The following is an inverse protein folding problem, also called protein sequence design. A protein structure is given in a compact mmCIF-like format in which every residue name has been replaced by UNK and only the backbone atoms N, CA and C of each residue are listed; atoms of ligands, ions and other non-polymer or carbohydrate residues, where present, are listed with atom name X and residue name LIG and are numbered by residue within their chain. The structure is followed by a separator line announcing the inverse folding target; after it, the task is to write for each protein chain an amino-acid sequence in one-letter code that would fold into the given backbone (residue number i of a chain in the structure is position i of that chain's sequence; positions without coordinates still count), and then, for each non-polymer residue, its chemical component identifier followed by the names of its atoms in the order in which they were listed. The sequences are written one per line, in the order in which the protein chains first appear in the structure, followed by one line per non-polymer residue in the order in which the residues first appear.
data_IF_627623743925
#
_entry.id   IF_627623743925
#
_cell.length_a   1.000
_cell.length_b   1.000
_cell.length_c   1.000
_cell.angle_alpha   90.00
_cell.angle_beta   90.00
_cell.angle_gamma   90.00
#
_symmetry.space_group_name_H-M   'P 1'
#
loop_
_entity.id
_entity.type
_entity.pdbx_description
1 polymer ?
#
# COMPACT_ATOMS: atom_id res chain seq x y z
N UNK A 1 12.35 27.12 13.70
CA UNK A 1 13.60 28.50 13.25
C UNK A 1 13.03 29.62 11.98
N UNK A 2 12.55 29.07 11.22
CA UNK A 2 11.53 30.12 10.30
C UNK A 2 10.34 31.06 11.04
N UNK A 3 9.89 30.57 12.20
CA UNK A 3 9.12 31.04 12.08
C UNK A 3 9.42 32.27 13.59
N UNK A 4 10.54 31.73 14.29
CA UNK A 4 11.34 32.67 14.96
C UNK A 4 12.16 34.45 14.01
N UNK A 5 12.35 34.06 12.41
CA UNK A 5 12.68 34.93 12.09
C UNK A 5 11.55 35.74 11.29
N UNK A 6 10.59 35.28 11.52
CA UNK A 6 9.35 36.09 10.66
C UNK A 6 8.68 36.92 12.01
N UNK A 7 8.95 36.40 13.26
CA UNK A 7 8.61 37.18 14.49
C UNK A 7 9.50 37.92 14.55
N UNK A 8 10.67 38.38 14.83
CA UNK A 8 11.42 39.40 15.04
C UNK A 8 11.50 40.59 13.95
N UNK A 9 11.20 40.15 12.41
CA UNK A 9 11.15 41.11 11.52
C UNK A 9 9.78 42.03 12.22
N UNK A 10 8.69 41.52 12.25
CA UNK A 10 7.84 42.18 12.90
C UNK A 10 7.84 43.00 14.10
N UNK A 11 8.53 42.81 14.78
CA UNK A 11 8.65 43.26 16.86
C UNK A 11 9.78 44.49 16.24
N UNK A 12 10.67 44.74 15.16
CA UNK A 12 11.52 46.10 15.47
C UNK A 12 10.62 47.10 15.06
N UNK A 13 9.94 46.34 13.70
CA UNK A 13 8.85 48.17 13.20
C UNK A 13 7.49 48.74 14.05
N UNK A 14 7.27 47.60 15.25
CA UNK A 14 6.25 48.01 15.73
C UNK A 14 6.35 48.90 17.76
N UNK A 15 7.83 48.70 17.74
CA UNK A 15 8.58 49.47 18.99
C UNK A 15 8.76 51.24 18.55
N UNK A 16 8.97 51.84 17.00
CA UNK A 16 9.36 52.72 16.73
C UNK A 16 8.59 53.94 17.35
N UNK A 17 7.29 53.78 16.37
CA UNK A 17 6.36 55.21 16.79
C UNK A 17 5.34 54.85 17.33
N UNK A 18 5.21 55.78 18.34
CA UNK A 18 4.46 56.70 19.00
C UNK A 18 4.60 57.92 19.23
N UNK A 19 3.82 58.74 18.17
CA UNK A 19 3.04 59.99 18.56
C UNK A 19 2.49 60.58 17.41
N UNK A 20 0.98 61.55 18.08
CA UNK A 20 0.74 62.22 16.84
C UNK A 20 -0.28 62.06 16.21
N UNK A 21 -1.33 62.56 15.66
CA UNK A 21 -2.88 62.68 14.62
C UNK A 21 -2.41 62.48 13.54
N UNK A 22 -1.64 62.66 12.41
CA UNK A 22 -0.97 62.36 11.39
C UNK A 22 -0.28 60.75 11.36
N UNK A 23 -0.36 60.23 12.17
CA UNK A 23 0.39 58.58 12.85
C UNK A 23 -0.87 57.79 12.66
N UNK A 24 -2.23 58.42 12.58
CA UNK A 24 -3.17 57.35 12.35
C UNK A 24 -3.33 56.87 11.03
N UNK A 25 -2.72 57.67 9.60
CA UNK A 25 -2.74 57.33 8.49
C UNK A 25 -1.64 56.26 8.34
N UNK A 26 -0.35 57.12 8.90
CA UNK A 26 0.81 56.05 8.71
C UNK A 26 0.98 54.92 9.26
N UNK A 27 0.34 54.47 10.60
CA UNK A 27 0.07 53.49 11.41
C UNK A 27 -0.74 52.28 10.66
N UNK A 28 -2.00 53.09 9.58
CA UNK A 28 -2.91 52.24 8.55
C UNK A 28 -1.91 51.83 7.91
N UNK A 29 -1.38 52.71 7.25
CA UNK A 29 -0.88 52.19 5.84
C UNK A 29 0.64 51.10 6.33
N UNK A 30 1.08 50.99 7.44
CA UNK A 30 2.60 50.29 8.12
C UNK A 30 1.75 48.82 8.48
N UNK A 31 0.47 49.05 8.75
CA UNK A 31 -0.49 47.76 9.41
C UNK A 31 -0.66 47.06 7.61
N UNK A 32 -1.22 47.80 6.89
CA UNK A 32 -1.52 47.09 5.74
C UNK A 32 -0.07 46.67 4.60
N UNK A 33 1.24 46.93 5.22
CA UNK A 33 2.43 46.78 4.10
C UNK A 33 2.53 45.52 4.91
N UNK A 34 2.33 44.81 6.34
CA UNK A 34 2.58 43.90 6.78
C UNK A 34 1.25 42.81 6.85
N UNK A 35 0.21 42.87 7.16
CA UNK A 35 -1.17 42.48 7.14
C UNK A 35 -1.16 41.48 5.87
N UNK A 36 -1.45 42.59 5.20
CA UNK A 36 -1.68 41.65 3.45
C UNK A 36 -0.61 40.60 3.04
N UNK A 37 0.26 40.86 3.13
CA UNK A 37 1.27 39.87 2.83
C UNK A 37 1.37 38.57 3.95
N UNK A 38 1.28 38.58 5.15
CA UNK A 38 0.60 37.89 6.00
C UNK A 38 -0.22 37.38 5.64
N UNK A 39 -1.50 37.80 5.18
CA UNK A 39 -2.57 37.40 4.69
C UNK A 39 -2.39 36.03 3.46
N UNK A 40 -1.64 36.74 2.59
CA UNK A 40 -1.30 36.05 1.73
C UNK A 40 -0.57 34.89 1.56
N UNK A 41 0.37 34.91 2.49
CA UNK A 41 0.97 33.85 3.03
C UNK A 41 0.22 32.91 3.46
N UNK A 42 -0.77 33.16 4.74
CA UNK A 42 -1.56 31.85 5.24
C UNK A 42 -2.46 31.28 4.06
N UNK A 43 -3.09 32.23 3.01
CA UNK A 43 -3.95 31.68 2.62
C UNK A 43 -3.39 30.48 1.29
N UNK A 44 -1.98 30.84 1.17
CA UNK A 44 -1.21 30.16 0.30
C UNK A 44 -0.79 28.60 1.44
N UNK A 45 -0.86 29.18 3.13
CA UNK A 45 -0.97 27.61 3.49
C UNK A 45 -2.00 26.84 3.78
N UNK A 46 -3.00 27.78 3.31
CA UNK A 46 -4.19 27.20 4.00
C UNK A 46 -4.77 25.93 2.10
N UNK A 47 -3.99 26.80 1.32
CA UNK A 47 -4.49 25.82 0.23
C UNK A 47 -3.55 24.72 -0.25
N UNK A 48 -1.90 24.57 0.13
CA UNK A 48 -1.30 23.91 0.05
C UNK A 48 -1.91 22.40 1.21
N UNK A 49 -2.31 23.05 2.21
CA UNK A 49 -3.10 21.91 3.50
C UNK A 49 -4.16 21.24 2.68
N UNK A 50 -5.06 21.38 1.85
CA UNK A 50 -6.04 21.13 0.77
C UNK A 50 -5.66 20.10 -0.10
N UNK A 51 -4.29 20.65 -0.94
CA UNK A 51 -4.06 20.10 -2.29
C UNK A 51 -3.06 18.59 -1.61
N UNK A 52 -2.26 18.85 -0.63
CA UNK A 52 -1.60 17.71 0.13
C UNK A 52 -2.72 16.53 0.82
N UNK A 53 -3.96 17.33 1.40
CA UNK A 53 -5.15 16.17 1.61
C UNK A 53 -5.29 15.90 0.51
N UNK A 54 -5.58 15.98 -0.55
CA UNK A 54 -6.15 15.56 -1.73
C UNK A 54 -5.48 14.76 -2.37
N UNK A 55 -4.31 14.95 -2.40
CA UNK A 55 -3.31 13.82 -3.10
C UNK A 55 -2.69 12.61 -2.38
N UNK A 56 -2.94 12.95 -0.61
CA UNK A 56 -2.42 12.04 -0.08
C UNK A 56 -3.59 11.13 -0.27
N UNK A 57 -5.16 11.69 0.22
CA UNK A 57 -6.13 10.60 -0.15
C UNK A 57 -6.21 9.90 -1.46
N UNK A 58 -6.14 10.59 -2.47
CA UNK A 58 -6.49 9.85 -4.05
C UNK A 58 -5.01 9.03 -3.96
N UNK A 59 -3.98 9.57 -3.58
CA UNK A 59 -2.27 7.97 -3.59
C UNK A 59 -2.54 7.21 -2.95
N UNK A 60 -3.36 7.15 -1.98
CA UNK A 60 -3.73 5.70 -0.81
C UNK A 60 -4.84 5.51 -1.05
N UNK A 61 -5.59 5.80 -1.98
CA UNK A 61 -6.94 5.31 -2.88
C UNK A 61 -6.19 4.02 -3.93
N UNK A 62 -5.48 4.59 -4.58
CA UNK A 62 -4.75 4.18 -5.86
C UNK A 62 -4.21 2.81 -5.27
N UNK A 63 -3.07 3.46 -4.64
CA UNK A 63 -2.30 2.12 -3.67
C UNK A 63 -3.22 1.04 -3.40
N UNK A 64 -4.02 1.52 -2.74
CA UNK A 64 -5.52 0.21 -2.10
C UNK A 64 -5.97 -0.29 -2.96
N UNK A 65 -6.32 -0.13 -3.99
CA UNK A 65 -6.53 -0.37 -5.36
C UNK A 65 -5.53 -1.37 -6.03
N UNK A 66 -4.63 -0.62 -6.17
CA UNK A 66 -3.74 -1.38 -7.36
C UNK A 66 -3.62 -2.55 -6.21
N UNK A 67 -3.12 -2.84 -4.82
CA UNK A 67 -2.93 -3.76 -4.03
C UNK A 67 -4.07 -4.90 -3.40
N UNK A 68 -5.13 -4.49 -4.10
CA UNK A 68 -6.45 -5.44 -4.11
C UNK A 68 -6.25 -6.22 -5.21
N UNK A 69 -6.03 -5.48 -6.54
CA UNK A 69 -5.76 -6.38 -7.49
C UNK A 69 -4.46 -7.34 -7.51
N UNK A 70 -3.65 -6.82 -7.04
CA UNK A 70 -2.91 -7.71 -7.07
C UNK A 70 -2.59 -8.78 -5.91
N UNK A 71 -3.18 -8.43 -5.07
CA UNK A 71 -3.44 -9.88 -4.00
C UNK A 71 -4.54 -10.88 -4.36
N UNK A 72 -5.70 -10.54 -5.28
CA UNK A 72 -6.40 -11.18 -6.03
C UNK A 72 -5.72 -12.19 -6.77
N UNK A 73 -4.94 -11.52 -7.79
CA UNK A 73 -4.48 -12.13 -9.56
C UNK A 73 -3.47 -13.07 -8.44
N UNK A 74 -2.14 -12.59 -7.90
CA UNK A 74 -1.62 -13.83 -6.67
C UNK A 74 -2.35 -14.30 -5.88
N UNK A 75 -3.14 -14.10 -5.03
CA UNK A 75 -3.70 -15.26 -4.48
C UNK A 75 -4.81 -16.02 -4.79
N UNK A 76 -5.28 -16.09 -5.96
CA UNK A 76 -5.24 -16.87 -7.22
C UNK A 76 -4.14 -18.00 -7.89
N UNK A 77 -3.27 -17.22 -8.14
CA UNK A 77 -2.03 -17.89 -8.58
C UNK A 77 -1.27 -19.36 -7.19
N UNK A 78 -1.81 -18.37 -6.67
CA UNK A 78 -1.29 -19.36 -5.47
C UNK A 78 -1.84 -20.63 -5.03
N UNK A 79 -3.48 -20.56 -4.83
CA UNK A 79 -4.33 -21.32 -5.14
C UNK A 79 -3.86 -22.44 -5.92
N UNK A 80 -3.66 -21.91 -7.45
CA UNK A 80 -3.66 -23.17 -8.25
C UNK A 80 -2.91 -23.68 -8.34
N UNK A 81 -0.95 -23.08 -7.61
CA UNK A 81 -0.36 -23.90 -7.73
C UNK A 81 -0.15 -24.54 -6.51
N UNK A 82 -0.92 -25.01 -5.18
CA UNK A 82 -1.41 -25.75 -4.65
C UNK A 82 -2.49 -26.43 -5.15
N UNK A 83 -3.40 -26.46 -6.09
CA UNK A 83 -4.31 -27.54 -6.59
C UNK A 83 -3.69 -27.91 -7.14
N UNK A 84 -2.35 -27.73 -8.55
CA UNK A 84 -1.55 -28.46 -9.38
C UNK A 84 -0.64 -29.62 -8.21
N UNK A 85 -1.19 -29.26 -7.09
CA UNK A 85 -0.80 -30.34 -6.06
C UNK A 85 -1.03 -31.27 -5.78
N UNK A 86 -2.64 -31.15 -5.56
CA UNK A 86 -3.80 -31.64 -5.56
C UNK A 86 -4.36 -32.73 -6.86
N UNK A 87 -3.95 -31.99 -8.01
CA UNK A 87 -4.42 -33.02 -9.02
C UNK A 87 -3.24 -34.07 -9.40
N UNK A 88 -2.10 -34.03 -8.68
CA UNK A 88 -1.34 -35.77 -8.69
C UNK A 88 -2.12 -36.17 -7.73
N UNK A 89 -2.08 -36.14 -6.46
CA UNK A 89 -2.92 -37.01 -5.51
C UNK A 89 -4.24 -37.70 -6.48
N UNK A 90 -5.33 -36.73 -7.01
CA UNK A 90 -6.34 -37.47 -7.74
C UNK A 90 -5.95 -38.16 -8.81
N UNK A 91 -4.75 -37.74 -9.84
CA UNK A 91 -4.36 -39.06 -10.65
C UNK A 91 -4.33 -40.08 -10.00
N UNK A 92 -2.90 -39.96 -9.16
CA UNK A 92 -2.89 -41.32 -8.48
C UNK A 92 -4.18 -42.31 -7.56
N UNK A 93 -5.09 -41.26 -7.29
CA UNK A 93 -6.12 -42.03 -7.04
C UNK A 93 -7.06 -42.55 -8.17
N UNK A 94 -6.90 -42.12 -9.22
CA UNK A 94 -7.88 -42.00 -10.49
C UNK A 94 -7.14 -43.83 -10.92
N UNK A 95 -5.78 -43.84 -10.85
CA UNK A 95 -4.76 -44.88 -11.58
C UNK A 95 -5.20 -46.64 -10.19
N UNK A 96 -5.05 -45.60 -9.01
CA UNK A 96 -5.77 -47.08 -7.78
C UNK A 96 -6.74 -47.15 -7.56
N UNK A 97 -7.62 -46.72 -8.52
CA UNK A 97 -9.42 -47.27 -8.94
C UNK A 97 -9.19 -48.42 -9.78
N UNK A 98 -8.54 -47.93 -11.15
CA UNK A 98 -8.24 -48.87 -12.29
C UNK A 98 -7.67 -49.66 -12.03
N UNK A 99 -6.53 -49.83 -11.15
CA UNK A 99 -6.14 -51.22 -11.04
C UNK A 99 -5.92 -51.61 -9.86
N UNK A 100 -7.25 -51.66 -9.39
CA UNK A 100 -7.93 -52.35 -8.25
C UNK A 100 -6.66 -52.43 -6.57
N UNK A 101 -6.23 -51.26 -6.52
CA UNK A 101 -5.55 -50.64 -5.31
C UNK A 101 -4.21 -51.21 -5.11
N UNK A 102 -3.36 -51.31 -6.41
CA UNK A 102 -2.18 -51.35 -6.69
C UNK A 102 -1.66 -50.21 -7.94
N UNK A 103 -0.29 -49.96 -7.99
CA UNK A 103 0.18 -48.99 -9.36
C UNK A 103 1.25 -49.52 -9.42
N UNK A 104 1.53 -50.35 -10.61
CA UNK A 104 2.35 -51.54 -10.88
C UNK A 104 3.50 -50.47 -11.67
N UNK A 105 3.75 -49.47 -11.43
CA UNK A 105 5.09 -48.39 -12.31
C UNK A 105 4.61 -47.40 -11.03
N UNK A 106 4.26 -47.42 -9.98
CA UNK A 106 4.48 -46.35 -9.11
C UNK A 106 5.73 -45.27 -9.33
N UNK A 107 7.01 -45.91 -9.02
CA UNK A 107 7.93 -45.11 -9.48
C UNK A 107 8.61 -43.89 -10.80
N UNK A 108 8.19 -45.03 -11.57
CA UNK A 108 8.14 -44.42 -13.26
C UNK A 108 7.21 -43.01 -12.80
N UNK A 109 5.30 -43.06 -12.59
CA UNK A 109 4.73 -42.19 -12.66
C UNK A 109 4.77 -41.55 -11.79
N UNK A 110 5.29 -41.60 -10.48
CA UNK A 110 5.69 -40.68 -9.42
C UNK A 110 6.86 -39.65 -10.04
N UNK A 111 7.90 -40.30 -10.92
CA UNK A 111 9.12 -39.77 -10.93
C UNK A 111 8.18 -38.46 -12.57
N UNK A 112 7.90 -39.05 -13.21
CA UNK A 112 7.29 -38.25 -14.35
C UNK A 112 5.86 -37.15 -13.58
N UNK A 113 5.70 -37.48 -12.58
CA UNK A 113 4.64 -36.49 -11.70
C UNK A 113 5.83 -35.10 -10.95
N UNK A 114 7.02 -35.23 -10.68
CA UNK A 114 7.78 -34.38 -9.92
C UNK A 114 8.02 -32.94 -10.58
N UNK A 115 7.93 -32.16 -9.93
CA UNK A 115 8.49 -30.74 -10.51
C UNK A 115 9.53 -30.34 -8.77
N UNK A 116 10.14 -29.17 -9.65
CA UNK A 116 11.14 -28.78 -8.15
C UNK A 116 10.08 -28.11 -7.24
N UNK A 117 9.11 -27.83 -7.00
CA UNK A 117 8.21 -27.58 -6.02
C UNK A 117 7.28 -28.53 -5.15
N UNK A 118 7.73 -29.81 -5.40
CA UNK A 118 6.97 -31.51 -4.75
C UNK A 118 8.60 -31.77 -3.80
N UNK A 119 8.30 -31.94 -3.02
CA UNK A 119 9.65 -33.01 -2.18
C UNK A 119 8.72 -34.41 -2.18
N UNK A 120 8.28 -35.09 -2.36
CA UNK A 120 7.93 -36.58 -2.82
C UNK A 120 6.31 -36.77 -3.16
N UNK A 121 6.02 -37.75 -3.91
CA UNK A 121 4.66 -38.59 -3.81
C UNK A 121 5.23 -39.67 -2.75
N UNK A 122 3.95 -39.99 -2.53
CA UNK A 122 3.53 -41.27 -1.69
C UNK A 122 1.86 -41.68 -1.68
N UNK A 123 2.18 -43.46 -1.32
CA UNK A 123 0.87 -43.94 -1.33
C UNK A 123 0.77 -44.45 0.67
N UNK A 124 -0.60 -44.56 0.78
CA UNK A 124 -0.48 -44.73 2.10
C UNK A 124 -1.55 -45.70 2.33
N UNK A 125 -1.50 -47.17 1.79
CA UNK A 125 -2.34 -47.77 2.21
C UNK A 125 -3.11 -47.99 3.49
N UNK A 126 -4.03 -48.15 3.91
CA UNK A 126 -4.56 -48.39 5.24
C UNK A 126 -3.91 -47.12 6.39
N UNK A 127 -3.73 -45.91 5.39
CA UNK A 127 -3.26 -44.96 6.44
C UNK A 127 -1.21 -45.23 6.44
N UNK A 128 -0.86 -45.91 6.68
CA UNK A 128 0.67 -46.74 6.80
C UNK A 128 1.10 -46.06 5.21
N UNK A 129 2.39 -45.11 5.03
CA UNK A 129 3.09 -44.98 4.15
C UNK A 129 4.58 -45.97 3.37
N UNK A 130 3.74 -46.97 2.52
CA UNK A 130 4.44 -47.78 1.87
C UNK A 130 5.28 -47.56 1.08
N UNK A 131 4.81 -46.57 -0.32
CA UNK A 131 5.62 -46.23 -1.52
C UNK A 131 5.54 -44.87 -1.14
N UNK A 132 7.31 -44.24 -1.38
CA UNK A 132 7.59 -42.93 -1.27
C UNK A 132 8.80 -42.41 -2.71
N UNK A 133 8.39 -41.58 -3.31
CA UNK A 133 9.25 -41.29 -4.82
C UNK A 133 9.46 -39.84 -4.53
N UNK A 134 10.98 -39.55 -4.43
CA UNK A 134 11.96 -40.61 -4.25
C UNK A 134 12.21 -41.06 -2.97
N UNK A 135 12.64 -42.43 -3.06
CA UNK A 135 13.22 -42.89 -1.62
C UNK A 135 14.36 -42.93 -0.84
N UNK A 136 14.84 -41.79 -1.63
CA UNK A 136 16.02 -41.61 -0.82
C UNK A 136 16.01 -40.56 0.10
N UNK A 137 16.24 -40.61 1.35
CA UNK A 137 16.32 -39.33 2.42
C UNK A 137 14.26 -39.96 3.02
N UNK A 138 13.58 -40.61 2.97
CA UNK A 138 12.29 -40.98 2.89
C UNK A 138 12.38 -42.35 3.71
N UNK A 139 11.56 -42.66 4.85
CA UNK A 139 11.70 -43.81 5.86
C UNK A 139 9.88 -44.46 4.85
N UNK A 140 9.81 -45.17 4.32
CA UNK A 140 8.71 -46.25 4.07
C UNK A 140 8.73 -47.06 5.12
N UNK A 141 7.39 -47.39 5.57
CA UNK A 141 6.47 -48.46 6.51
C UNK A 141 6.55 -47.64 7.99
N UNK A 142 7.20 -47.03 8.27
CA UNK A 142 7.21 -46.24 9.69
C UNK A 142 6.38 -44.99 9.65
N UNK A 143 5.36 -44.37 8.64
CA UNK A 143 4.85 -43.38 9.06
C UNK A 143 3.24 -43.64 8.75
N UNK A 144 2.94 -43.72 10.56
CA UNK A 144 1.17 -44.69 10.43
C UNK A 144 0.68 -42.93 10.36
N UNK A 145 -0.27 -43.00 9.40
CA UNK A 145 -1.06 -41.58 9.58
C UNK A 145 -2.25 -41.76 10.43
N UNK A 146 -3.20 -42.76 10.79
CA UNK A 146 -3.97 -42.88 11.33
C UNK A 146 -3.79 -42.50 12.97
N UNK A 147 -2.93 -43.51 12.98
CA UNK A 147 -2.46 -43.51 14.64
C UNK A 147 -1.47 -42.82 15.25
N UNK A 148 -0.70 -41.77 14.79
CA UNK A 148 0.26 -40.48 14.57
C UNK A 148 -0.50 -39.74 15.82
N UNK A 149 -0.20 -39.15 16.79
CA UNK A 149 -0.28 -38.29 17.71
C UNK A 149 -0.94 -36.71 17.29
N UNK A 150 0.22 -36.56 15.96
CA UNK A 150 0.08 -35.24 15.38
C UNK A 150 -0.42 -34.99 14.42
N UNK A 151 -0.68 -36.01 14.05
CA UNK A 151 -0.89 -36.53 12.04
C UNK A 151 -2.47 -36.87 12.48
N UNK A 152 -2.92 -37.61 13.11
CA UNK A 152 -4.14 -38.84 13.50
C UNK A 152 -5.28 -38.00 12.83
N UNK A 153 -5.26 -37.18 14.12
CA UNK A 153 -7.15 -36.32 14.39
C UNK A 153 -7.15 -35.80 12.79
N UNK A 154 -6.49 -35.28 12.10
CA UNK A 154 -6.50 -34.50 10.62
C UNK A 154 -6.55 -35.47 9.81
N UNK A 155 -5.66 -36.58 9.60
CA UNK A 155 -6.06 -37.77 8.71
C UNK A 155 -7.14 -38.95 8.26
N UNK A 156 -7.61 -39.14 9.80
CA UNK A 156 -8.90 -39.55 10.55
C UNK A 156 -10.24 -38.57 9.82
N UNK A 157 -9.98 -37.12 10.12
CA UNK A 157 -11.26 -36.36 9.30
C UNK A 157 -11.35 -36.21 7.95
N UNK A 158 -10.07 -36.50 7.13
CA UNK A 158 -9.99 -36.45 5.75
C UNK A 158 -10.91 -37.62 5.47
N UNK A 159 -10.25 -38.67 5.77
CA UNK A 159 -11.07 -40.17 5.66
C UNK A 159 -12.74 -40.00 6.12
N UNK A 160 -13.05 -39.56 7.48
CA UNK A 160 -14.45 -40.08 7.69
C UNK A 160 -15.20 -38.82 6.90
N UNK A 161 -14.82 -37.53 6.40
CA UNK A 161 -15.56 -36.56 5.50
C UNK A 161 -15.29 -36.60 3.93
N UNK A 162 -14.53 -37.37 3.70
CA UNK A 162 -14.09 -38.07 2.36
C UNK A 162 -13.15 -36.21 1.61
N UNK A 163 -12.81 -35.64 2.37
CA UNK A 163 -12.33 -34.13 1.86
C UNK A 163 -10.82 -34.53 1.92
N UNK A 164 -10.21 -33.74 0.82
CA UNK A 164 -8.96 -33.53 0.93
C UNK A 164 -8.36 -32.37 1.73
N UNK A 165 -6.95 -32.67 2.76
CA UNK A 165 -6.55 -31.57 3.43
C UNK A 165 -5.28 -31.58 3.39
N UNK A 166 -4.39 -30.24 3.75
CA UNK A 166 -3.45 -29.82 3.40
C UNK A 166 -2.91 -29.43 5.36
N UNK A 167 -1.84 -30.53 5.23
CA UNK A 167 -0.91 -30.53 6.93
C UNK A 167 0.09 -29.59 7.03
N UNK A 168 -0.19 -28.82 7.56
CA UNK A 168 1.97 -27.98 7.75
C UNK A 168 1.50 -26.57 7.78
N UNK A 169 2.58 -25.71 7.93
CA UNK A 169 4.03 -26.20 7.10
C UNK A 169 4.47 -27.03 8.79
N UNK A 170 5.61 -28.08 8.00
CA UNK A 170 6.40 -28.90 9.27
C UNK A 170 7.57 -28.80 8.82
N UNK A 171 8.92 -29.15 9.46
CA UNK A 171 9.81 -29.34 8.70
C UNK A 171 10.34 -30.11 8.37
N UNK A 172 10.65 -30.31 6.99
CA UNK A 172 11.51 -31.33 6.02
C UNK A 172 12.53 -32.04 6.75
N UNK A 173 13.22 -33.19 6.33
CA UNK A 173 14.42 -33.70 7.04
C UNK A 173 15.70 -33.21 6.42
N UNK A 174 15.62 -32.41 5.04
CA UNK A 174 16.62 -31.75 4.17
C UNK A 174 16.46 -30.24 4.83
N UNK A 175 15.44 -29.73 5.93
CA UNK A 175 16.22 -28.71 6.73
C UNK A 175 15.14 -27.70 6.30
N UNK A 176 14.01 -27.66 5.13
CA UNK A 176 13.19 -26.98 4.46
C UNK A 176 11.80 -27.24 5.47
N UNK A 177 10.80 -26.56 4.89
CA UNK A 177 9.56 -26.92 4.82
C UNK A 177 8.49 -27.18 3.88
N UNK A 178 7.87 -28.26 5.01
CA UNK A 178 6.67 -28.67 3.77
C UNK A 178 5.23 -28.84 3.93
N UNK A 179 4.40 -28.84 3.12
CA UNK A 179 2.87 -29.25 3.10
C UNK A 179 2.52 -30.39 2.68
N UNK A 180 2.05 -31.05 3.20
CA UNK A 180 1.18 -32.57 3.01
C UNK A 180 0.00 -32.05 2.69
N UNK A 181 -0.41 -32.46 1.44
CA UNK A 181 -1.56 -32.82 0.66
C UNK A 181 -1.97 -34.21 1.01
N UNK A 182 -3.35 -34.30 1.57
CA UNK A 182 -3.68 -35.82 1.70
C UNK A 182 -5.08 -35.84 1.21
N UNK A 183 -5.05 -37.29 -0.18
CA UNK A 183 -6.63 -37.15 -0.53
C UNK A 183 -6.99 -38.69 -0.09
N UNK A 184 -7.94 -38.78 0.42
CA UNK A 184 -8.45 -40.39 0.75
C UNK A 184 -8.96 -41.11 -0.69
N UNK A 185 -8.62 -42.26 -0.64
CA UNK A 185 -8.97 -43.16 -1.40
C UNK A 185 -9.94 -44.35 -1.19
N UNK A 186 -11.19 -44.30 -1.80
CA UNK A 186 -11.87 -45.57 -1.39
C UNK A 186 -11.72 -46.18 -2.60
N UNK A 187 -12.23 -47.42 -2.25
CA UNK A 187 -12.19 -48.92 -2.96
C UNK A 187 -13.67 -49.66 -2.80
N UNK A 188 -13.89 -50.63 -3.80
CA UNK A 188 -14.99 -51.45 -4.13
C UNK A 188 -15.07 -52.44 -3.45
N UNK A 189 -14.95 -52.87 -3.00
CA UNK A 189 -15.21 -54.94 -2.42
C UNK A 189 -15.66 -55.43 -3.58
N UNK A 190 -15.45 -56.72 -3.53
CA UNK A 190 -16.51 -58.15 -4.73
C UNK A 190 -18.07 -57.66 -4.47
N UNK A 191 -18.78 -57.39 -3.31
CA UNK A 191 -19.38 -57.26 -3.11
C UNK A 191 -20.47 -55.81 -3.62
N UNK A 192 -19.25 -55.12 -3.99
CA UNK A 192 -19.83 -53.73 -4.40
C UNK A 192 -19.51 -52.30 -2.79
N UNK A 193 -19.30 -52.61 -2.06
CA UNK A 193 -19.18 -51.66 -0.68
C UNK A 193 -18.26 -50.98 -0.69
N UNK A 194 -18.02 -50.29 -0.56
CA UNK A 194 -17.18 -48.54 -0.64
C UNK A 194 -16.04 -49.29 0.57
N UNK A 195 -14.79 -49.46 0.81
CA UNK A 195 -14.06 -49.27 1.98
C UNK A 195 -13.04 -48.46 1.82
N UNK A 196 -12.30 -47.52 2.61
CA UNK A 196 -11.32 -46.85 3.08
C UNK A 196 -9.97 -47.51 2.35
N UNK A 197 -9.26 -47.41 1.37
CA UNK A 197 -8.19 -48.34 1.02
C UNK A 197 -6.97 -47.64 1.23
N UNK A 198 -6.82 -46.10 1.66
CA UNK A 198 -5.95 -45.66 2.41
C UNK A 198 -5.98 -43.67 1.70
N UNK A 199 -4.70 -43.67 1.48
CA UNK A 199 -4.10 -41.58 0.77
C UNK A 199 -3.06 -42.06 -0.25
N UNK A 200 -3.29 -41.15 -1.54
CA UNK A 200 -2.38 -40.66 -2.05
C UNK A 200 -2.21 -39.34 -1.70
N UNK A 201 -0.83 -39.01 -1.29
CA UNK A 201 0.01 -37.77 -0.71
C UNK A 201 0.94 -37.03 -1.41
N UNK A 202 0.82 -36.11 -1.59
CA UNK A 202 2.40 -35.10 -2.24
C UNK A 202 2.45 -33.99 -1.26
N UNK A 203 3.84 -34.49 -0.95
CA UNK A 203 4.85 -33.28 -0.09
C UNK A 203 4.80 -31.95 -1.04
N UNK A 204 4.14 -30.61 -1.12
CA UNK A 204 4.83 -29.64 -1.70
C UNK A 204 5.60 -28.81 -0.68
N UNK A 205 6.81 -28.11 -1.39
CA UNK A 205 8.06 -27.88 -0.74
C UNK A 205 7.55 -26.09 -0.57
N UNK A 206 7.87 -25.64 0.71
CA UNK A 206 7.69 -24.31 0.99
C UNK A 206 9.19 -23.56 0.91
N UNK A 207 9.51 -22.03 0.79
CA UNK A 207 8.53 -21.21 -0.12
C UNK A 207 8.25 -21.70 -1.90
N UNK A 208 9.17 -22.93 -2.32
CA UNK A 208 9.17 -23.46 -3.77
C UNK A 208 8.06 -23.11 -4.44
N UNK A 209 7.18 -23.76 -3.98
CA UNK A 209 5.51 -24.11 -4.37
C UNK A 209 5.10 -22.53 -4.54
N UNK A 210 5.63 -21.25 -4.46
CA UNK A 210 5.05 -20.19 -4.13
C UNK A 210 6.07 -19.18 -4.98
N UNK A 211 7.54 -19.97 -5.48
CA UNK A 211 8.75 -18.80 -5.75
C UNK A 211 8.29 -17.85 -6.72
N UNK A 212 7.71 -18.12 -7.67
CA UNK A 212 6.78 -17.06 -9.26
C UNK A 212 6.09 -15.60 -8.67
N UNK A 213 5.27 -16.31 -7.32
CA UNK A 213 4.13 -15.71 -6.74
C UNK A 213 4.87 -14.39 -6.08
N UNK A 214 5.84 -15.18 -4.92
CA UNK A 214 6.41 -14.30 -4.24
C UNK A 214 7.79 -13.48 -4.59
N UNK A 215 8.53 -13.80 -5.90
CA UNK A 215 9.52 -13.71 -6.49
C UNK A 215 8.65 -12.09 -7.57
N UNK A 216 7.51 -12.02 -7.57
CA UNK A 216 6.95 -11.15 -8.67
C UNK A 216 6.43 -9.77 -7.50
N UNK A 217 5.84 -10.26 -6.62
CA UNK A 217 5.57 -9.78 -5.45
C UNK A 217 6.28 -8.89 -4.53
N UNK A 218 7.85 -9.36 -4.01
CA UNK A 218 9.10 -8.54 -3.92
C UNK A 218 9.57 -7.57 -5.20
N UNK A 219 9.43 -7.94 -5.89
CA UNK A 219 9.87 -7.11 -7.08
C UNK A 219 9.08 -5.61 -7.34
N UNK A 220 7.78 -5.94 -7.41
CA UNK A 220 6.72 -5.16 -7.07
C UNK A 220 6.58 -4.23 -5.67
N UNK A 221 7.62 -4.00 -5.06
CA UNK A 221 7.76 -3.85 -3.36
C UNK A 221 6.75 -4.35 -2.11
N UNK A 222 6.23 -5.32 -2.78
CA UNK A 222 4.98 -5.98 -1.56
C UNK A 222 5.44 -6.69 -0.36
N UNK A 223 5.38 -6.69 0.85
CA UNK A 223 5.59 -7.28 2.27
C UNK A 223 4.32 -8.25 1.41
N UNK A 224 4.67 -9.72 2.08
CA UNK A 224 3.38 -10.58 2.08
C UNK A 224 3.39 -11.80 3.43
N UNK A 225 2.19 -12.52 3.31
CA UNK A 225 1.93 -13.59 4.43
C UNK A 225 1.35 -14.37 3.92
N UNK A 226 1.38 -15.86 3.69
CA UNK A 226 0.65 -16.78 3.54
C UNK A 226 -0.04 -17.40 5.03
N UNK A 227 -1.47 -17.84 4.96
CA UNK A 227 -1.71 -18.27 6.20
C UNK A 227 -2.51 -19.29 5.62
N UNK A 228 -3.29 -20.18 6.62
CA UNK A 228 -4.52 -21.59 6.56
C UNK A 228 -4.78 -21.23 7.66
N UNK A 229 -5.97 -22.09 8.15
CA UNK A 229 -6.19 -22.39 9.55
C UNK A 229 -5.54 -23.82 9.73
N UNK A 230 -5.42 -24.00 11.12
CA UNK A 230 -4.40 -24.88 11.56
C UNK A 230 -5.22 -26.42 10.93
N UNK A 231 -6.55 -26.43 11.38
CA UNK A 231 -7.25 -27.71 11.17
C UNK A 231 -8.37 -27.33 10.29
N UNK A 232 -9.61 -28.05 10.00
CA UNK A 232 -10.46 -27.76 8.95
C UNK A 232 -11.68 -27.81 10.02
N UNK A 233 -11.50 -27.78 11.46
CA UNK A 233 -12.68 -27.39 12.29
C UNK A 233 -12.15 -26.29 13.19
N UNK A 234 -11.16 -25.62 13.09
CA UNK A 234 -10.35 -24.55 13.81
C UNK A 234 -10.62 -23.25 12.98
N UNK A 235 -10.79 -21.96 13.43
CA UNK A 235 -10.89 -20.52 13.19
C UNK A 235 -9.40 -20.18 13.63
N UNK A 236 -8.64 -20.77 14.05
CA UNK A 236 -6.93 -20.03 14.37
C UNK A 236 -5.89 -20.29 12.78
N UNK A 237 -5.49 -19.15 12.60
CA UNK A 237 -4.82 -19.43 11.42
C UNK A 237 -3.29 -19.54 11.95
N UNK A 238 -2.47 -20.67 11.08
CA UNK A 238 -1.24 -20.89 11.20
C UNK A 238 -0.40 -20.28 9.69
N UNK A 239 0.88 -19.51 10.27
CA UNK A 239 1.78 -18.91 9.13
C UNK A 239 2.50 -19.94 8.65
N UNK A 240 1.85 -20.06 6.83
CA UNK A 240 2.46 -20.67 6.04
C UNK A 240 3.65 -20.61 5.50
N UNK A 241 4.09 -19.03 5.18
CA UNK A 241 5.11 -18.32 4.83
C UNK A 241 5.12 -17.03 4.90
N UNK A 242 6.39 -15.99 5.24
CA UNK A 242 5.64 -14.94 4.94
C UNK A 242 7.16 -14.09 4.49
N UNK A 243 7.55 -12.92 3.84
CA UNK A 243 8.55 -12.04 4.17
C UNK A 243 9.09 -11.44 5.36
N UNK A 244 10.36 -11.06 5.10
CA UNK A 244 10.85 -10.71 5.90
C UNK A 244 10.91 -9.29 6.83
N UNK A 245 9.52 -8.38 6.67
CA UNK A 245 9.26 -6.85 6.41
C UNK A 245 8.12 -7.24 7.43
N UNK A 246 7.61 -6.50 7.57
CA UNK A 246 6.43 -6.04 9.04
C UNK A 246 4.76 -6.09 7.96
N UNK A 247 3.94 -6.57 8.21
CA UNK A 247 2.80 -6.66 7.66
C UNK A 247 1.88 -5.58 8.40
N UNK A 248 2.04 -4.50 7.59
CA UNK A 248 0.73 -3.31 8.81
C UNK A 248 -0.41 -2.76 7.77
N UNK A 249 -1.48 -3.18 8.46
CA UNK A 249 -2.55 -2.98 7.47
C UNK A 249 -2.88 -3.19 6.45
N UNK A 250 -2.43 -4.94 6.24
CA UNK A 250 -2.25 -5.68 4.41
C UNK A 250 -3.92 -5.55 3.99
N UNK A 251 -4.27 -5.89 2.47
CA UNK A 251 -5.10 -6.01 1.86
C UNK A 251 -5.04 -7.35 1.65
N UNK A 252 -6.31 -8.29 1.77
CA UNK A 252 -6.01 -9.95 1.73
C UNK A 252 -7.15 -10.40 0.60
N UNK A 253 -6.95 -11.61 0.70
CA UNK A 253 -7.27 -12.41 -0.18
C UNK A 253 -7.49 -13.88 0.30
N UNK A 254 -8.68 -14.20 0.34
CA UNK A 254 -8.93 -15.49 1.13
C UNK A 254 -9.57 -16.70 0.45
N UNK A 255 -9.25 -17.87 0.27
CA UNK A 255 -9.86 -18.91 -0.78
C UNK A 255 -10.05 -20.25 0.03
N UNK A 256 -10.61 -21.04 -0.06
CA UNK A 256 -10.89 -22.47 0.33
C UNK A 256 -10.11 -23.42 -0.52
N UNK A 257 -9.48 -24.83 0.33
CA UNK A 257 -8.70 -26.20 -0.28
C UNK A 257 -9.44 -27.58 0.68
N UNK A 258 -10.44 -27.97 -0.06
CA UNK A 258 -11.01 -28.80 0.99
C UNK A 258 -11.42 -28.09 1.50
N UNK A 259 -11.79 -28.58 3.27
CA UNK A 259 -12.42 -27.77 4.50
C UNK A 259 -11.29 -26.97 5.31
N UNK A 260 -10.36 -26.43 4.62
CA UNK A 260 -9.45 -25.62 5.08
C UNK A 260 -9.38 -23.86 4.10
N UNK A 261 -9.53 -23.01 5.23
CA UNK A 261 -9.52 -21.86 4.68
C UNK A 261 -8.05 -21.45 4.63
N UNK A 262 -7.61 -20.53 3.39
CA UNK A 262 -6.45 -19.89 3.21
C UNK A 262 -6.72 -18.60 3.14
N UNK A 263 -5.36 -18.12 3.35
CA UNK A 263 -5.25 -16.04 3.63
C UNK A 263 -4.44 -15.95 2.97
N UNK A 264 -3.92 -14.83 2.19
CA UNK A 264 -3.08 -14.12 1.40
C UNK A 264 -3.14 -12.69 1.94
N UNK A 265 -2.26 -12.26 2.63
CA UNK A 265 -2.21 -10.96 2.50
C UNK A 265 -1.03 -10.30 1.84
N UNK A 266 -1.15 -8.67 1.85
CA UNK A 266 0.09 -8.32 1.19
C UNK A 266 -0.09 -6.76 1.52
N UNK A 267 1.19 -5.78 1.69
CA UNK A 267 1.16 -4.66 2.61
C UNK A 267 2.28 -3.93 1.44
N UNK A 268 2.20 -2.70 0.77
CA UNK A 268 3.73 -2.09 0.03
C UNK A 268 4.69 -1.90 1.19
N UNK A 269 6.28 -2.30 0.84
CA UNK A 269 7.25 -2.03 1.42
C UNK A 269 7.08 -0.50 1.87
N UNK A 270 7.19 0.17 1.10
CA UNK A 270 7.16 1.88 0.76
C UNK A 270 5.69 2.42 2.24
N UNK A 271 5.03 1.34 2.48
CA UNK A 271 3.54 1.24 3.24
C UNK A 271 2.81 2.31 2.64
N UNK A 272 1.24 2.76 3.00
CA UNK A 272 0.44 3.22 2.12
C UNK A 272 0.28 4.38 1.93
N UNK A 273 1.69 5.50 2.26
CA UNK A 273 1.61 6.56 1.78
C UNK A 273 2.54 6.77 1.28
N UNK A 274 2.97 7.89 0.27
CA UNK A 274 4.10 8.28 -0.41
C UNK A 274 4.68 9.31 0.41
N UNK A 275 5.08 9.42 1.41
CA UNK A 275 5.81 10.35 2.35
C UNK A 275 6.79 11.01 1.56
N UNK A 276 7.63 10.99 0.80
CA UNK A 276 8.74 11.61 -0.31
C UNK A 276 7.93 12.68 -1.18
N UNK A 277 7.00 12.12 -1.72
CA UNK A 277 5.94 12.80 -2.68
C UNK A 277 5.41 13.82 -2.18
N UNK A 278 5.01 13.89 -0.92
CA UNK A 278 4.24 14.79 0.00
C UNK A 278 4.98 15.82 0.51
N UNK A 279 6.37 15.58 0.67
CA UNK A 279 7.30 16.40 1.35
C UNK A 279 8.07 17.32 0.25
N UNK A 280 8.05 16.99 -1.00
CA UNK A 280 8.53 17.50 -2.34
C UNK A 280 7.19 18.43 -2.63
N UNK A 281 6.06 18.26 -2.68
CA UNK A 281 4.44 19.23 -2.92
C UNK A 281 4.70 20.44 -1.42
N UNK A 282 4.78 19.91 -0.06
CA UNK A 282 5.23 20.97 0.86
C UNK A 282 6.01 21.83 0.37
N UNK A 283 7.07 21.28 0.32
CA UNK A 283 8.69 22.25 -0.27
C UNK A 283 8.10 22.97 -1.04
N UNK A 284 7.24 22.87 -2.47
CA UNK A 284 7.71 23.51 -4.02
C UNK A 284 6.82 24.60 -3.25
N UNK A 285 5.77 23.96 -3.13
CA UNK A 285 4.07 25.01 -2.39
C UNK A 285 4.39 26.09 -1.65
N UNK A 286 5.07 25.89 -0.32
CA UNK A 286 6.28 26.64 0.44
C UNK A 286 6.55 27.80 0.03
N UNK A 287 7.50 27.37 -0.90
CA UNK A 287 8.30 28.10 -1.48
C UNK A 287 8.00 29.45 -2.41
N UNK A 288 6.61 29.19 -2.92
CA UNK A 288 6.19 29.85 -3.70
C UNK A 288 4.57 30.46 -3.31
N UNK A 289 4.78 30.41 -2.09
CA UNK A 289 4.10 31.16 -0.95
C UNK A 289 4.45 32.10 -0.28
N UNK A 290 5.96 31.35 -0.46
CA UNK A 290 6.80 33.04 0.65
C UNK A 290 6.90 33.68 -0.58
N UNK A 291 6.93 33.32 -1.95
CA UNK A 291 7.68 34.58 -3.19
C UNK A 291 6.53 35.14 -3.37
N UNK A 292 5.12 34.90 -2.91
CA UNK A 292 3.73 35.59 -3.61
C UNK A 292 3.93 36.74 -2.46
N UNK A 293 4.34 36.21 -1.23
CA UNK A 293 4.04 37.18 0.21
C UNK A 293 5.40 38.54 -0.07
N UNK A 294 6.11 37.99 -0.70
CA UNK A 294 6.98 38.97 -0.84
C UNK A 294 6.85 39.98 -1.75
N UNK A 295 6.42 39.19 -2.96
CA UNK A 295 5.90 40.03 -3.81
C UNK A 295 5.20 41.45 -3.64
N UNK A 296 4.03 40.25 -3.07
CA UNK A 296 3.01 41.80 -2.37
C UNK A 296 3.35 42.50 -1.94
N UNK A 297 4.35 42.55 -0.65
CA UNK A 297 4.70 43.55 0.12
C UNK A 297 5.45 44.40 -0.79
N UNK A 298 6.57 44.34 -1.77
CA UNK A 298 7.25 44.97 -2.86
C UNK A 298 6.46 46.08 -3.43
N UNK A 299 5.25 44.91 -4.11
CA UNK A 299 4.36 45.90 -4.76
C UNK A 299 3.39 46.69 -3.67
N UNK A 300 3.04 46.55 -2.64
CA UNK A 300 2.72 47.66 -1.94
C UNK A 300 3.58 49.07 -1.71
N UNK A 301 4.92 48.56 -1.49
CA UNK A 301 5.96 49.41 -1.49
C UNK A 301 6.15 50.44 -2.82
N UNK A 302 6.32 49.90 -3.62
CA UNK A 302 6.37 50.11 -4.92
C UNK A 302 5.24 51.22 -5.43
N UNK A 303 3.89 50.71 -4.89
CA UNK A 303 2.66 51.45 -4.99
C UNK A 303 2.64 52.74 -4.51
N UNK A 304 3.19 52.71 -3.25
CA UNK A 304 3.27 53.51 -2.31
C UNK A 304 4.10 54.95 -2.94
N UNK A 305 5.27 54.78 -2.94
CA UNK A 305 6.43 55.24 -3.74
C UNK A 305 6.05 56.12 -5.02
N UNK A 306 5.10 55.49 -5.97
CA UNK A 306 4.94 56.27 -6.97
C UNK A 306 3.79 57.20 -6.85
N UNK A 307 3.20 57.15 -5.53
CA UNK A 307 1.96 58.18 -5.22
C UNK A 307 3.12 59.74 -4.50
N UNK A 308 3.73 59.28 -3.50
CA UNK A 308 5.07 60.18 -3.10
C UNK A 308 5.53 61.20 -4.11
N UNK A 309 6.26 60.42 -5.47
CA UNK A 309 6.69 60.63 -6.57
C UNK A 309 5.79 61.86 -7.20
N UNK A 310 4.40 61.28 -7.76
CA UNK A 310 3.44 61.71 -7.98
C UNK A 310 3.09 63.04 -7.50
N UNK A 311 3.02 63.22 -5.98
CA UNK A 311 2.67 64.48 -5.46
C UNK A 311 3.35 65.23 -5.33
N UNK A 312 5.09 65.40 -4.95
CA UNK A 312 5.82 65.77 -5.19
C UNK A 312 6.26 66.39 -6.45
N UNK A 313 6.40 65.74 -7.52
CA UNK A 313 6.28 65.89 -9.20
C UNK A 313 4.90 67.40 -9.53
N UNK A 314 4.31 66.98 -8.63
CA UNK A 314 2.80 68.03 -8.94
C UNK A 314 2.89 69.46 -7.80
N UNK A 315 3.47 69.50 -6.39
CA UNK A 315 3.35 70.30 -5.75
C UNK A 315 4.94 70.83 -5.56
N UNK A 316 4.51 72.36 -5.51
CA UNK A 316 5.64 72.98 -4.48
C UNK A 316 6.35 72.47 -3.17
N UNK A 317 7.42 72.92 -3.09
CA UNK A 317 8.15 72.10 -1.84
C UNK A 317 7.62 73.00 -0.63
N UNK A 318 7.33 73.91 -0.72
CA UNK A 318 7.21 75.40 0.11
C UNK A 318 6.07 75.43 0.73
N UNK A 319 5.31 75.70 -0.44
CA UNK A 319 4.10 76.13 0.05
C UNK A 319 3.05 75.29 0.05
N UNK A 320 3.33 74.12 -0.43
CA UNK A 320 2.67 72.86 -0.52
C UNK A 320 1.19 73.15 -1.38
N UNK A 321 1.12 73.91 -2.65
CA UNK A 321 0.16 74.15 -3.53
C UNK A 321 0.89 73.33 -4.76
N UNK A 322 -0.35 73.56 -6.01
CA UNK A 322 0.67 72.69 -7.22
C UNK A 322 1.13 73.49 -7.71
N UNK A 323 2.15 73.18 -8.21
CA UNK A 323 3.27 73.43 -9.32
C UNK A 323 2.64 74.03 -9.91
N UNK A 324 2.92 74.77 -11.39
CA UNK A 324 2.88 74.77 -12.60
C UNK A 324 2.41 73.73 -13.37
N UNK A 325 3.35 72.65 -13.12
CA UNK A 325 2.72 71.16 -13.93
C UNK A 325 1.71 70.83 -13.15
N UNK A 326 1.47 70.57 -11.98
CA UNK A 326 0.39 69.82 -11.26
C UNK A 326 -1.22 71.18 -11.62
N UNK A 327 -0.89 72.07 -11.72
CA UNK A 327 -2.16 73.04 -12.08
C UNK A 327 -2.32 73.05 -13.67
N UNK A 328 -1.18 72.65 -14.47
CA UNK A 328 -2.03 72.56 -15.59
C UNK A 328 -2.76 71.03 -16.04
N UNK A 329 -2.44 70.00 -15.56
CA UNK A 329 -2.77 68.96 -15.42
C UNK A 329 -4.46 68.84 -14.89
N UNK A 330 -4.35 69.41 -13.36
CA UNK A 330 -5.55 69.35 -13.01
C UNK A 330 -6.51 70.58 -13.88
N UNK A 331 -5.91 71.61 -14.51
CA UNK A 331 -6.96 72.15 -15.20
C UNK A 331 -7.44 71.60 -16.51
N UNK A 332 -6.55 71.14 -17.13
CA UNK A 332 -6.80 69.76 -18.62
C UNK A 332 -8.10 69.03 -17.96
N UNK A 333 -7.71 68.07 -17.09
CA UNK A 333 -8.91 67.77 -16.29
C UNK A 333 -10.04 68.44 -16.08
N UNK A 334 -10.36 69.30 -15.18
CA UNK A 334 -11.50 69.36 -15.11
C UNK A 334 -12.12 70.18 -16.41
N UNK A 335 -11.17 70.87 -17.00
CA UNK A 335 -11.63 70.77 -18.89
C UNK A 335 -12.99 69.89 -19.72
N UNK A 336 -12.06 69.06 -19.21
CA UNK A 336 -12.49 67.56 -19.93
C UNK A 336 -13.66 66.82 -19.46
N UNK A 337 -13.53 66.97 -18.08
CA UNK A 337 -14.95 66.64 -17.10
C UNK A 337 -16.35 67.32 -17.43
N UNK A 338 -15.68 68.81 -17.58
CA UNK A 338 -16.58 69.88 -17.21
C UNK A 338 -16.87 70.66 -18.74
N UNK A 339 -16.83 69.76 -20.56
CA UNK A 339 -16.59 70.90 -21.60
C UNK A 339 -17.60 72.14 -21.46
N UNK A 340 -18.99 72.21 -21.06
CA UNK A 340 -19.11 73.53 -20.66
C UNK A 340 -19.33 74.73 -19.85
N UNK A 341 -18.54 74.34 -18.87
CA UNK A 341 -18.19 74.91 -17.60
C UNK A 341 -17.38 76.31 -18.56
N UNK A 342 -17.56 77.84 -17.73
CA UNK A 342 -16.84 78.58 -17.64
C UNK A 342 -15.76 78.46 -16.66
N UNK A 343 -14.13 78.37 -16.99
CA UNK A 343 -13.30 78.13 -15.95
C UNK A 343 -12.55 79.71 -16.04
N UNK A 344 -12.78 80.71 -14.76
CA UNK A 344 -11.87 81.77 -14.77
C UNK A 344 -10.80 81.59 -14.03
N UNK A 345 -8.78 81.75 -14.34
CA UNK A 345 -8.33 81.78 -13.87
C UNK A 345 -7.64 83.05 -13.35
#
# INVERSE_FOLDING_TARGET
FFIKLILFFNFCDIMLYYNNSHEQNEVNQVKKKTLVPLITFLLGICLISLIVYKTDTHEKEQRHITAQLNVANYGERIKNEITNGIEITDTLKQILISEDGEIHQFETIAGNLMSDSIESVQLAPNGVVTDIYPANGNEAGKIDLIHDKDRGKISCYARDNHTIITQGPFKLKQGEYGIAVRNPVYLKDKNGHEYFWGFTIVILRVPDIFSDSISALSNFGYEYKISKTDAPWSDTYKVVYQSDGQINHPVSYTFTIGDENWEFEITPKSGWRNATLLIIIIGMFLTISLLLSVLTRVWLVAKEHKKKFQILARTDSLTNIYNRYGFDEFAEKMIQKNPKAHFVA
#
